data_IF_409781698741
#
_entry.id   IF_409781698741
#
_cell.length_a   1.000
_cell.length_b   1.000
_cell.length_c   1.000
_cell.angle_alpha   90.00
_cell.angle_beta   90.00
_cell.angle_gamma   90.00
#
_symmetry.space_group_name_H-M   'P 1'
#
loop_
_entity.id
_entity.type
_entity.pdbx_description
1 polymer ?
#
# COMPACT_ATOMS: atom_id res chain seq x y z
N UNK A 1 13.21 -30.66 -90.72
CA UNK A 1 13.91 -31.41 -89.72
C UNK A 1 13.71 -30.25 -88.31
N UNK A 2 12.53 -30.65 -87.60
CA UNK A 2 12.58 -29.90 -86.23
C UNK A 2 13.95 -29.61 -85.73
N UNK A 3 14.07 -28.77 -84.62
CA UNK A 3 14.69 -28.75 -83.53
C UNK A 3 13.49 -28.70 -82.38
N UNK A 4 13.58 -29.85 -81.93
CA UNK A 4 12.76 -30.30 -80.91
C UNK A 4 12.53 -28.66 -80.07
N UNK A 5 11.29 -28.40 -79.76
CA UNK A 5 11.06 -27.38 -78.38
C UNK A 5 11.95 -27.58 -77.21
N UNK A 6 13.30 -27.26 -77.01
CA UNK A 6 13.54 -27.79 -75.75
C UNK A 6 12.84 -27.37 -74.60
N UNK A 7 12.04 -27.89 -74.00
CA UNK A 7 10.86 -27.57 -73.13
C UNK A 7 11.68 -27.11 -71.93
N UNK A 8 11.78 -26.12 -71.56
CA UNK A 8 12.68 -25.65 -70.50
C UNK A 8 12.23 -26.68 -69.17
N UNK A 9 13.08 -27.00 -68.37
CA UNK A 9 12.60 -28.05 -66.95
C UNK A 9 11.98 -27.48 -66.39
N UNK A 10 10.76 -28.11 -65.64
CA UNK A 10 9.76 -27.46 -64.86
C UNK A 10 10.29 -26.73 -63.78
N UNK A 11 11.46 -26.71 -63.10
CA UNK A 11 12.26 -26.25 -62.03
C UNK A 11 13.08 -25.24 -62.69
N UNK A 12 13.08 -25.18 -63.67
CA UNK A 12 14.11 -23.49 -64.62
C UNK A 12 12.51 -22.71 -64.87
N UNK A 13 11.87 -23.42 -65.24
CA UNK A 13 10.40 -22.66 -65.84
C UNK A 13 9.80 -21.70 -63.91
N UNK A 14 9.99 -22.50 -63.26
CA UNK A 14 9.58 -22.31 -61.53
C UNK A 14 10.18 -21.26 -61.04
N UNK A 15 11.69 -21.67 -61.03
CA UNK A 15 12.25 -20.72 -60.51
C UNK A 15 12.75 -18.94 -61.73
N UNK A 16 12.63 -19.55 -62.66
CA UNK A 16 12.30 -18.06 -63.70
C UNK A 16 11.03 -17.37 -63.75
N UNK A 17 9.69 -18.10 -62.99
CA UNK A 17 8.14 -17.18 -62.94
C UNK A 17 8.36 -17.10 -61.31
N UNK A 18 9.10 -17.40 -60.25
CA UNK A 18 8.93 -17.27 -58.72
C UNK A 18 8.91 -15.92 -58.07
N UNK A 19 8.25 -15.67 -57.10
CA UNK A 19 8.33 -14.11 -56.26
C UNK A 19 9.64 -14.19 -55.62
N UNK A 20 10.50 -15.36 -55.26
CA UNK A 20 11.66 -15.26 -54.47
C UNK A 20 12.95 -14.87 -54.99
N UNK A 21 12.97 -13.50 -54.62
CA UNK A 21 14.20 -12.62 -55.16
C UNK A 21 15.36 -13.41 -55.00
N UNK A 22 15.88 -13.32 -56.56
CA UNK A 22 17.40 -14.16 -56.40
C UNK A 22 17.31 -15.61 -57.36
N UNK A 23 16.38 -16.17 -57.22
CA UNK A 23 16.30 -17.22 -58.02
C UNK A 23 16.56 -17.57 -59.36
N UNK A 24 15.54 -16.24 -59.75
CA UNK A 24 15.49 -16.20 -61.49
C UNK A 24 17.00 -15.52 -61.76
N UNK A 25 17.20 -14.90 -60.64
CA UNK A 25 19.10 -14.19 -61.49
C UNK A 25 19.65 -15.65 -61.30
N UNK A 26 19.71 -16.56 -60.62
CA UNK A 26 20.87 -17.38 -60.82
C UNK A 26 20.21 -18.54 -62.40
N UNK A 27 19.16 -18.55 -62.89
CA UNK A 27 19.03 -19.17 -63.78
C UNK A 27 19.00 -18.56 -65.32
N UNK A 28 18.95 -17.03 -65.09
CA UNK A 28 19.61 -16.09 -66.55
C UNK A 28 20.83 -16.29 -66.09
N UNK A 29 21.58 -16.12 -65.08
CA UNK A 29 22.95 -16.03 -65.01
C UNK A 29 23.82 -16.59 -66.36
N UNK A 30 24.84 -16.02 -67.28
CA UNK A 30 25.46 -16.64 -67.88
C UNK A 30 26.42 -17.18 -67.61
N UNK A 31 27.49 -17.39 -66.69
CA UNK A 31 28.60 -17.71 -66.60
C UNK A 31 28.16 -18.62 -64.96
N UNK A 32 28.90 -19.91 -64.65
CA UNK A 32 29.17 -19.89 -63.45
C UNK A 32 29.86 -19.40 -62.36
N UNK A 33 30.58 -18.82 -62.94
CA UNK A 33 30.64 -17.60 -61.22
C UNK A 33 29.99 -16.28 -61.04
N UNK A 34 29.18 -16.15 -62.26
CA UNK A 34 28.16 -15.63 -61.61
C UNK A 34 26.93 -16.24 -60.80
N UNK A 35 26.30 -17.12 -60.77
CA UNK A 35 25.79 -18.39 -60.53
C UNK A 35 26.32 -18.54 -59.00
N UNK A 36 27.47 -18.51 -58.79
CA UNK A 36 28.03 -18.79 -57.31
C UNK A 36 27.87 -17.47 -56.95
N UNK A 37 28.31 -16.34 -57.21
CA UNK A 37 28.23 -14.77 -56.78
C UNK A 37 26.49 -14.81 -55.99
N UNK A 38 25.80 -15.05 -57.39
CA UNK A 38 24.16 -14.68 -56.94
C UNK A 38 23.39 -15.64 -55.77
N UNK A 39 24.23 -16.86 -55.74
CA UNK A 39 23.79 -18.10 -54.60
C UNK A 39 24.50 -17.30 -53.15
N UNK A 40 25.75 -16.93 -52.94
CA UNK A 40 26.79 -16.73 -52.01
C UNK A 40 25.43 -15.67 -51.59
N UNK A 41 24.91 -14.64 -52.52
CA UNK A 41 24.32 -13.65 -51.61
C UNK A 41 22.97 -13.74 -51.62
N UNK A 42 22.82 -14.57 -52.09
CA UNK A 42 21.04 -15.40 -51.40
C UNK A 42 21.29 -16.04 -50.33
N UNK A 43 22.62 -17.00 -50.26
CA UNK A 43 22.43 -17.63 -49.04
C UNK A 43 22.91 -16.34 -47.44
N UNK A 44 23.61 -15.29 -47.70
CA UNK A 44 23.78 -14.68 -47.02
C UNK A 44 22.65 -13.55 -46.59
N UNK A 45 21.76 -13.07 -47.90
CA UNK A 45 20.29 -12.35 -46.99
C UNK A 45 19.66 -13.55 -46.89
N UNK A 46 19.19 -14.97 -46.53
CA UNK A 46 18.76 -15.54 -45.83
C UNK A 46 19.16 -15.69 -44.59
N UNK A 47 20.68 -15.60 -44.46
CA UNK A 47 21.12 -16.21 -43.36
C UNK A 47 20.85 -15.01 -41.97
N UNK A 48 21.36 -13.45 -42.56
CA UNK A 48 20.80 -12.40 -42.22
C UNK A 48 19.42 -12.45 -41.82
N UNK A 49 18.48 -12.60 -42.66
CA UNK A 49 17.06 -12.31 -42.10
C UNK A 49 16.65 -13.38 -41.18
N UNK A 50 17.65 -14.72 -41.08
CA UNK A 50 16.68 -15.64 -39.94
C UNK A 50 17.44 -15.27 -38.61
N UNK A 51 18.50 -14.91 -38.63
CA UNK A 51 19.53 -13.99 -37.51
C UNK A 51 18.45 -12.96 -37.75
N UNK A 52 18.19 -11.94 -37.84
CA UNK A 52 17.09 -10.94 -37.65
C UNK A 52 15.87 -11.36 -37.46
N UNK A 53 14.86 -12.17 -37.22
CA UNK A 53 13.99 -12.80 -37.24
C UNK A 53 13.97 -13.88 -35.59
N UNK A 54 14.88 -14.45 -35.72
CA UNK A 54 15.20 -14.98 -34.31
C UNK A 54 15.47 -13.87 -33.35
N UNK A 55 16.36 -13.41 -33.27
CA UNK A 55 16.74 -11.44 -32.83
C UNK A 55 15.34 -11.05 -32.00
N UNK A 56 14.08 -10.59 -33.08
CA UNK A 56 12.84 -10.30 -33.07
C UNK A 56 11.69 -10.97 -32.62
N UNK A 57 11.99 -12.17 -32.56
CA UNK A 57 11.03 -12.99 -31.47
C UNK A 57 11.72 -13.64 -30.57
N UNK A 58 13.13 -13.62 -30.00
CA UNK A 58 13.79 -13.37 -28.34
C UNK A 58 13.72 -12.45 -28.15
N UNK A 59 13.57 -10.88 -28.70
CA UNK A 59 12.92 -9.63 -28.09
C UNK A 59 11.92 -9.66 -27.44
N UNK A 60 10.84 -10.09 -28.84
CA UNK A 60 9.69 -10.27 -28.66
C UNK A 60 9.10 -10.79 -27.12
N UNK A 61 10.00 -12.22 -26.91
CA UNK A 61 9.24 -13.19 -25.70
C UNK A 61 10.19 -12.71 -24.64
N UNK A 62 10.96 -11.78 -25.00
CA UNK A 62 11.36 -10.96 -23.80
C UNK A 62 10.75 -10.41 -22.38
N UNK A 63 9.38 -9.92 -22.79
CA UNK A 63 8.16 -9.04 -22.50
C UNK A 63 8.92 -8.02 -22.16
N UNK A 64 10.13 -7.59 -22.51
CA UNK A 64 10.31 -5.83 -21.87
C UNK A 64 9.36 -4.96 -21.79
N UNK A 65 9.54 -4.26 -20.70
CA UNK A 65 8.59 -2.87 -20.68
C UNK A 65 9.63 -1.67 -20.66
N UNK A 66 8.51 -0.76 -21.23
CA UNK A 66 9.66 0.91 -20.91
C UNK A 66 8.88 1.76 -19.83
N UNK A 67 9.08 2.62 -18.85
CA UNK A 67 8.22 3.25 -18.44
C UNK A 67 8.01 4.53 -18.49
N UNK A 68 6.92 4.94 -18.78
CA UNK A 68 6.42 6.36 -19.24
C UNK A 68 6.57 6.81 -17.97
N UNK A 69 6.86 8.60 -18.22
CA UNK A 69 6.60 9.45 -16.83
C UNK A 69 6.18 10.55 -17.62
N UNK A 70 5.20 11.04 -17.20
CA UNK A 70 4.14 12.08 -17.51
C UNK A 70 3.83 12.97 -16.56
N UNK A 71 4.11 14.79 -16.47
CA UNK A 71 3.90 15.46 -15.53
C UNK A 71 2.27 16.10 -16.02
N UNK A 72 1.90 15.65 -15.36
CA UNK A 72 -0.08 16.24 -15.28
C UNK A 72 -0.18 17.19 -14.58
N UNK A 73 -0.69 17.98 -14.72
CA UNK A 73 -1.01 19.92 -14.62
C UNK A 73 -2.86 19.47 -14.60
N UNK A 74 -3.25 19.80 -13.15
CA UNK A 74 -4.85 19.67 -13.11
C UNK A 74 -5.36 20.77 -12.36
N UNK A 75 -6.12 21.37 -12.96
CA UNK A 75 -7.18 22.85 -11.86
C UNK A 75 -7.71 22.00 -10.62
N UNK A 76 -7.54 21.06 -10.35
CA UNK A 76 -8.13 20.23 -9.22
C UNK A 76 -7.49 18.76 -8.71
N UNK A 77 -7.60 18.53 -7.53
CA UNK A 77 -6.67 17.12 -7.05
C UNK A 77 -7.78 17.35 -6.22
N UNK A 78 -8.18 15.12 -5.82
CA UNK A 78 -8.44 15.07 -4.62
C UNK A 78 -7.63 15.39 -3.53
N UNK A 79 -8.27 15.44 -2.76
CA UNK A 79 -6.75 15.54 -1.42
C UNK A 79 -6.86 14.28 -0.62
N UNK A 80 -6.08 14.01 -0.16
CA UNK A 80 -5.78 12.67 0.17
C UNK A 80 -6.30 12.62 1.92
N UNK A 81 -6.70 10.67 2.24
CA UNK A 81 -6.95 10.89 3.98
C UNK A 81 -5.48 11.14 4.60
N UNK A 82 -6.21 12.15 5.86
CA UNK A 82 -4.58 12.03 6.58
C UNK A 82 -5.07 11.39 7.77
N UNK A 83 -4.37 10.21 8.39
CA UNK A 83 -4.89 9.66 9.32
C UNK A 83 -3.80 9.84 10.44
N UNK A 84 -4.28 10.44 12.05
CA UNK A 84 -3.47 10.67 12.97
C UNK A 84 -3.21 9.94 13.94
N UNK A 85 -2.14 9.07 14.70
CA UNK A 85 -2.79 8.77 16.22
C UNK A 85 -1.58 8.96 16.80
N UNK A 86 -2.10 8.90 18.29
CA UNK A 86 -1.03 9.40 19.29
C UNK A 86 -0.06 8.02 19.28
N UNK A 87 1.41 8.08 19.51
CA UNK A 87 2.05 6.91 19.69
C UNK A 87 1.83 6.09 20.88
N UNK A 88 0.98 6.86 22.54
CA UNK A 88 0.78 6.14 23.43
C UNK A 88 -1.58 5.27 22.83
N UNK A 89 -0.99 4.03 23.21
CA UNK A 89 -2.24 3.51 23.24
C UNK A 89 -3.29 4.07 23.98
N UNK A 90 -2.69 3.66 25.47
CA UNK A 90 -3.91 4.30 26.68
C UNK A 90 -3.95 5.12 27.24
N UNK A 91 -4.66 6.23 27.51
CA UNK A 91 -4.99 7.54 28.43
C UNK A 91 -4.67 6.91 29.87
N UNK A 92 -3.88 7.49 30.81
CA UNK A 92 -3.38 7.29 31.84
C UNK A 92 -4.62 7.47 33.06
N UNK A 93 -5.38 8.44 32.26
CA UNK A 93 -6.42 9.31 32.99
C UNK A 93 -7.71 8.62 33.16
N UNK A 94 -8.00 7.94 31.83
CA UNK A 94 -8.81 6.87 31.63
C UNK A 94 -9.00 5.74 32.40
N UNK A 95 -7.89 5.27 32.49
CA UNK A 95 -7.82 3.95 33.15
C UNK A 95 -8.08 3.92 34.71
N UNK A 96 -8.87 3.00 35.01
CA UNK A 96 -9.47 2.73 36.56
C UNK A 96 -8.27 1.36 37.00
N UNK A 97 -8.30 1.23 38.43
CA UNK A 97 -7.63 0.67 39.15
C UNK A 97 -7.60 -1.31 38.89
N UNK A 98 -8.42 -1.24 38.29
CA UNK A 98 -8.92 -2.71 37.53
C UNK A 98 -8.32 -3.33 36.13
N UNK A 99 -8.30 -1.70 35.55
CA UNK A 99 -8.10 -2.12 34.00
C UNK A 99 -6.71 -1.53 33.98
N UNK A 100 -5.63 -1.13 34.85
CA UNK A 100 -4.39 -1.03 34.94
C UNK A 100 -3.90 -2.35 35.85
N UNK A 101 -4.81 -2.98 36.43
CA UNK A 101 -4.56 -4.45 36.86
C UNK A 101 -4.50 -5.34 35.64
N UNK A 102 -5.43 -5.53 34.78
CA UNK A 102 -5.75 -5.93 33.46
C UNK A 102 -4.43 -5.55 31.96
N UNK A 103 -3.98 -4.49 32.31
CA UNK A 103 -3.08 -3.83 31.74
C UNK A 103 -1.63 -4.68 32.07
N UNK A 104 -1.71 -4.60 32.65
CA UNK A 104 -0.27 -4.56 34.23
C UNK A 104 0.56 -5.90 33.29
N UNK A 105 0.38 -7.24 32.70
CA UNK A 105 1.22 -7.93 31.99
C UNK A 105 1.47 -7.46 30.46
N UNK A 106 0.77 -6.63 30.10
CA UNK A 106 0.95 -5.82 28.49
C UNK A 106 2.16 -5.00 28.65
N UNK A 107 1.85 -3.87 29.54
CA UNK A 107 2.69 -2.68 30.07
C UNK A 107 3.90 -3.52 30.49
N UNK A 108 4.18 -4.21 31.77
CA UNK A 108 4.70 -4.22 32.77
C UNK A 108 5.47 -5.57 32.73
N UNK A 109 4.86 -6.76 32.05
CA UNK A 109 5.80 -7.67 31.70
C UNK A 109 5.18 -8.67 32.73
N UNK A 110 4.48 -8.62 33.55
CA UNK A 110 4.27 -9.47 35.13
C UNK A 110 2.85 -8.75 35.23
N UNK A 111 1.88 -9.86 35.76
CA UNK A 111 0.38 -9.92 36.07
C UNK A 111 1.00 -9.31 37.80
N UNK A 112 0.28 -7.75 37.60
CA UNK A 112 -0.19 -7.18 39.32
C UNK A 112 -1.45 -7.25 39.77
N UNK A 113 -1.87 -7.70 41.08
CA UNK A 113 -3.07 -7.12 41.49
C UNK A 113 -3.41 -6.24 42.52
N UNK A 114 -4.70 -5.89 42.45
CA UNK A 114 -5.11 -4.58 43.04
C UNK A 114 -3.91 -4.21 44.22
N UNK A 115 -3.97 -4.49 45.03
CA UNK A 115 -3.00 -4.77 46.41
C UNK A 115 -1.56 -4.16 46.33
N UNK A 116 -0.98 -4.90 44.58
CA UNK A 116 0.37 -4.52 44.57
C UNK A 116 0.58 -3.64 43.91
N UNK A 117 -0.41 -2.73 42.96
CA UNK A 117 -0.80 -1.30 42.34
C UNK A 117 -0.93 -0.31 43.62
N UNK A 118 -1.83 -0.67 44.88
CA UNK A 118 -1.86 0.72 45.53
C UNK A 118 -0.60 0.52 46.59
N UNK A 119 0.60 -0.85 46.67
CA UNK A 119 1.89 -0.12 47.28
C UNK A 119 2.53 0.04 46.13
N UNK A 120 2.21 0.11 45.06
CA UNK A 120 3.26 0.55 44.07
C UNK A 120 2.70 2.81 44.20
N UNK A 121 1.86 2.83 44.55
CA UNK A 121 1.63 4.12 44.52
C UNK A 121 0.55 4.98 43.68
N UNK A 122 -0.09 3.77 43.51
CA UNK A 122 -1.87 4.10 42.36
C UNK A 122 -2.61 4.10 43.54
N UNK A 123 -3.53 5.31 42.99
CA UNK A 123 -4.84 6.21 43.89
C UNK A 123 -5.96 4.63 43.89
N UNK A 124 -6.22 4.22 45.42
CA UNK A 124 -8.05 3.53 45.47
C UNK A 124 -8.84 4.18 44.46
N UNK A 125 -9.73 3.74 43.80
CA UNK A 125 -10.95 4.10 43.03
C UNK A 125 -12.17 3.18 43.37
N UNK A 126 -13.67 4.03 42.80
CA UNK A 126 -14.66 3.34 43.42
C UNK A 126 -14.30 1.54 42.70
N UNK A 127 -13.58 1.37 41.83
CA UNK A 127 -13.74 0.11 41.19
C UNK A 127 -12.69 -0.69 42.07
N UNK A 128 -11.91 -0.77 42.67
CA UNK A 128 -11.29 -1.73 43.96
C UNK A 128 -11.44 -2.72 44.09
N UNK A 129 -13.43 -3.31 44.40
CA UNK A 129 -14.25 -4.01 44.41
C UNK A 129 -14.71 -4.63 43.09
N UNK A 130 -14.53 -4.01 41.73
CA UNK A 130 -15.04 -4.79 40.73
C UNK A 130 -14.43 -5.23 40.04
N UNK A 131 -14.93 -6.35 39.07
CA UNK A 131 -14.38 -7.53 38.29
C UNK A 131 -14.73 -6.64 36.65
N UNK A 132 -13.55 -6.51 36.04
CA UNK A 132 -13.89 -6.22 34.77
C UNK A 132 -14.59 -7.02 34.11
N UNK A 133 -16.08 -6.76 33.58
CA UNK A 133 -17.06 -7.22 33.34
C UNK A 133 -16.60 -8.10 31.45
N UNK A 134 -18.07 -8.65 30.72
CA UNK A 134 -17.20 -9.07 29.10
C UNK A 134 -17.26 -7.88 28.44
N UNK A 135 -16.18 -7.61 28.50
CA UNK A 135 -14.94 -6.26 27.86
C UNK A 135 -14.72 -6.88 26.46
N UNK A 136 -14.75 -6.36 24.96
CA UNK A 136 -14.24 -6.55 24.21
C UNK A 136 -13.01 -5.73 24.04
N UNK A 137 -11.64 -6.61 23.62
CA UNK A 137 -10.24 -5.47 23.83
C UNK A 137 -10.74 -4.19 22.24
N UNK A 138 -11.63 -3.97 21.37
CA UNK A 138 -11.58 -3.11 20.79
C UNK A 138 -12.50 -1.84 21.71
N UNK A 139 -13.21 -2.49 22.22
CA UNK A 139 -14.20 -1.38 23.07
C UNK A 139 -13.18 -1.05 24.55
N UNK A 140 -12.38 -1.87 25.08
CA UNK A 140 -11.52 -1.44 25.87
C UNK A 140 -11.02 0.14 25.79
N UNK A 141 -9.93 -0.50 24.12
CA UNK A 141 -8.80 0.35 23.41
C UNK A 141 -9.57 1.93 23.11
N UNK A 142 -10.84 1.56 23.23
CA UNK A 142 -11.74 2.84 22.83
C UNK A 142 -11.97 3.57 23.38
N UNK A 143 -12.44 3.11 24.34
CA UNK A 143 -12.90 4.38 25.50
C UNK A 143 -11.74 4.38 26.66
N UNK A 144 -10.48 3.89 26.94
CA UNK A 144 -9.42 4.39 27.60
C UNK A 144 -8.45 4.50 26.69
N UNK A 145 -8.22 4.38 25.32
CA UNK A 145 -7.31 5.35 24.71
C UNK A 145 -6.79 6.75 24.17
N UNK A 146 -6.51 6.81 23.23
CA UNK A 146 -6.18 8.08 22.87
C UNK A 146 -7.38 8.64 21.84
N UNK A 147 -7.70 10.02 22.31
CA UNK A 147 -9.17 10.56 21.51
C UNK A 147 -9.04 11.57 20.93
N UNK A 148 -9.37 12.39 19.86
CA UNK A 148 -9.64 13.73 19.74
C UNK A 148 -10.97 13.91 20.15
N UNK A 149 -11.18 15.15 20.40
CA UNK A 149 -12.25 15.80 21.19
C UNK A 149 -11.97 17.63 21.09
N UNK A 150 -12.62 18.49 21.52
CA UNK A 150 -12.23 20.05 21.82
C UNK A 150 -11.57 20.22 22.51
N UNK A 151 -10.78 19.16 23.75
CA UNK A 151 -10.02 19.38 24.31
C UNK A 151 -8.24 19.45 24.14
N UNK A 152 -8.50 17.88 23.11
CA UNK A 152 -7.33 17.83 22.51
C UNK A 152 -7.14 18.19 21.17
N UNK A 153 -7.81 18.62 20.50
CA UNK A 153 -7.74 19.76 19.14
C UNK A 153 -8.08 20.86 19.12
N UNK A 154 -6.91 21.43 19.79
CA UNK A 154 -6.71 22.81 20.30
C UNK A 154 -7.49 23.70 18.63
N UNK A 155 -7.09 23.25 17.74
CA UNK A 155 -7.46 24.09 16.15
C UNK A 155 -7.28 23.03 15.10
N UNK A 156 -8.52 23.08 14.36
CA UNK A 156 -8.11 22.47 13.13
C UNK A 156 -8.62 23.44 12.08
N UNK A 157 -7.80 23.28 10.72
CA UNK A 157 -8.69 23.93 9.58
C UNK A 157 -8.23 23.59 8.41
N UNK A 158 -9.22 23.48 7.35
CA UNK A 158 -9.34 23.13 6.21
C UNK A 158 -9.50 23.98 5.37
N UNK A 159 -8.41 24.34 4.41
CA UNK A 159 -8.72 26.29 3.30
C UNK A 159 -9.17 26.69 4.08
N UNK A 160 -8.65 27.28 5.32
CA UNK A 160 -9.10 28.69 6.14
C UNK A 160 -10.51 28.50 6.51
N UNK A 161 -11.46 27.31 6.63
CA UNK A 161 -12.06 27.57 7.26
C UNK A 161 -12.45 26.16 8.25
N UNK A 162 -12.91 26.79 9.76
CA UNK A 162 -12.92 25.54 11.12
C UNK A 162 -13.44 24.50 10.53
N UNK A 163 -12.66 23.61 10.70
CA UNK A 163 -12.62 22.29 10.93
C UNK A 163 -12.98 22.06 12.47
N UNK A 164 -13.61 20.28 12.57
CA UNK A 164 -13.53 19.99 13.90
C UNK A 164 -13.22 18.59 14.28
N UNK A 165 -12.99 17.61 15.51
CA UNK A 165 -13.29 16.48 15.23
C UNK A 165 -14.16 15.76 15.25
N UNK A 166 -15.07 16.08 14.78
CA UNK A 166 -16.24 15.30 14.18
C UNK A 166 -16.20 15.04 12.22
N UNK A 167 -15.08 16.50 11.71
CA UNK A 167 -14.85 15.48 10.45
C UNK A 167 -13.56 14.60 10.37
N UNK A 168 -12.94 13.88 11.91
CA UNK A 168 -12.20 12.75 11.88
C UNK A 168 -12.93 11.52 12.02
N UNK A 169 -13.00 10.41 11.24
CA UNK A 169 -13.51 9.12 11.31
C UNK A 169 -12.29 8.69 12.29
N UNK A 170 -12.86 7.63 13.33
CA UNK A 170 -12.37 6.68 13.53
C UNK A 170 -11.18 5.29 13.03
N UNK A 171 -10.15 4.61 13.47
CA UNK A 171 -10.06 3.90 12.64
C UNK A 171 -9.19 2.93 13.79
N UNK A 172 -8.87 1.71 13.82
CA UNK A 172 -7.89 1.00 15.08
C UNK A 172 -6.86 0.86 14.06
N UNK A 173 -5.49 0.93 14.79
CA UNK A 173 -4.42 0.57 14.26
C UNK A 173 -3.82 0.06 15.35
N UNK A 174 -2.22 -0.40 14.57
CA UNK A 174 -1.64 -0.71 15.82
C UNK A 174 -1.16 0.07 16.99
N UNK A 175 -1.55 1.40 16.98
CA UNK A 175 -0.76 2.52 18.27
C UNK A 175 -2.20 2.53 18.83
N UNK A 176 -3.14 1.86 18.38
CA UNK A 176 -4.42 1.75 19.25
C UNK A 176 -5.53 2.81 18.15
N UNK A 177 -6.16 3.61 19.10
CA UNK A 177 -7.06 4.69 18.66
C UNK A 177 -6.34 5.77 17.38
N UNK A 178 -6.62 5.85 16.33
CA UNK A 178 -6.51 6.63 14.79
C UNK A 178 -7.67 7.35 14.63
N UNK A 179 -7.64 8.83 14.00
CA UNK A 179 -8.27 9.43 13.59
C UNK A 179 -7.89 9.90 11.95
N UNK A 180 -9.02 9.53 11.20
CA UNK A 180 -8.78 9.83 9.53
C UNK A 180 -9.24 11.07 9.50
N UNK A 181 -9.16 12.36 8.91
CA UNK A 181 -9.73 12.97 8.31
C UNK A 181 -10.15 12.89 6.85
N UNK A 182 -10.56 13.06 6.05
CA UNK A 182 -11.56 13.03 4.82
C UNK A 182 -11.27 11.38 4.37
N UNK A 183 -11.53 10.90 5.38
CA UNK A 183 -11.75 9.26 4.77
C UNK A 183 -13.05 8.28 3.87
N UNK A 184 -13.77 9.15 4.03
CA UNK A 184 -15.30 8.92 3.17
C UNK A 184 -14.82 8.56 1.68
N UNK A 185 -14.80 7.45 0.77
CA UNK A 185 -14.58 7.40 -0.12
C UNK A 185 -15.75 8.08 -0.92
N UNK A 186 -17.11 8.01 -0.62
CA UNK A 186 -18.34 8.99 -1.66
C UNK A 186 -18.02 10.28 -1.74
N UNK A 187 -17.59 10.78 -0.79
CA UNK A 187 -17.62 12.35 -0.33
C UNK A 187 -15.97 13.16 -0.34
N UNK A 188 -14.96 12.91 -1.32
CA UNK A 188 -13.66 13.18 -1.10
C UNK A 188 -13.65 14.96 -1.87
N UNK A 189 -13.03 15.22 -0.34
CA UNK A 189 -12.60 17.08 -0.81
C UNK A 189 -11.37 16.83 -1.85
N UNK A 190 -11.61 18.14 -2.37
CA UNK A 190 -11.19 18.61 -3.46
C UNK A 190 -10.59 20.02 -3.09
N UNK A 191 -8.93 19.82 -3.98
CA UNK A 191 -7.74 20.81 -3.39
C UNK A 191 -7.97 21.65 -4.91
N UNK A 192 -7.74 22.80 -5.01
CA UNK A 192 -7.31 23.61 -6.45
C UNK A 192 -5.84 24.69 -6.25
N UNK A 193 -5.73 25.08 -5.17
CA UNK A 193 -4.27 25.57 -4.66
C UNK A 193 -3.86 25.39 -3.74
N UNK A 194 -2.71 25.61 -3.97
CA UNK A 194 -1.15 24.69 -3.19
C UNK A 194 -1.00 25.72 -1.92
N UNK A 195 -0.35 25.54 -1.13
CA UNK A 195 -0.15 26.39 0.04
C UNK A 195 -0.44 26.02 1.47
N UNK A 196 0.25 26.02 2.52
CA UNK A 196 0.11 25.77 3.75
C UNK A 196 -1.86 26.02 4.70
N UNK A 197 -2.26 27.24 4.06
CA UNK A 197 -3.17 27.86 4.52
C UNK A 197 -4.32 27.14 3.33
N UNK A 198 -3.94 26.72 2.42
CA UNK A 198 -4.94 25.91 1.79
C UNK A 198 -5.27 24.45 1.67
N UNK A 199 -4.53 23.71 2.51
CA UNK A 199 -4.29 22.68 3.01
C UNK A 199 -5.00 22.39 4.76
N UNK A 200 -5.09 21.10 5.18
CA UNK A 200 -5.01 20.64 6.37
C UNK A 200 -4.50 21.17 7.37
N UNK A 201 -4.80 21.80 8.51
CA UNK A 201 -4.02 22.29 9.82
C UNK A 201 -4.83 22.04 10.91
N UNK A 202 -3.49 21.47 11.65
CA UNK A 202 -4.71 20.48 12.68
C UNK A 202 -3.19 21.05 14.07
N UNK A 203 -3.91 21.13 15.54
CA UNK A 203 -2.95 21.42 16.16
C UNK A 203 -3.73 20.43 17.60
N UNK A 204 -2.60 19.26 17.94
CA UNK A 204 -3.56 18.23 18.63
C UNK A 204 -2.38 18.39 20.15
N UNK A 205 -3.52 18.14 21.03
CA UNK A 205 -2.33 18.25 22.12
C UNK A 205 -1.78 16.31 22.80
N UNK A 206 -0.80 16.03 22.86
CA UNK A 206 -0.46 14.44 23.12
C UNK A 206 -0.77 14.11 24.19
N UNK A 207 -1.20 15.00 25.55
CA UNK A 207 -1.17 14.79 26.99
C UNK A 207 0.02 13.98 27.29
N UNK A 208 1.44 14.51 26.89
CA UNK A 208 2.37 13.55 27.22
C UNK A 208 2.70 12.92 28.86
N UNK A 209 1.97 14.03 29.89
CA UNK A 209 1.35 13.27 31.06
C UNK A 209 0.66 12.49 31.17
N UNK A 210 0.04 11.62 30.40
CA UNK A 210 -0.85 10.63 30.64
C UNK A 210 -0.23 9.67 29.89
N UNK A 211 0.91 9.35 29.39
CA UNK A 211 1.46 7.93 28.70
C UNK A 211 1.58 7.33 29.66
N UNK A 212 1.15 5.51 29.30
CA UNK A 212 1.06 4.86 30.18
C UNK A 212 2.00 3.57 29.64
N UNK A 213 2.64 3.86 27.98
CA UNK A 213 3.72 3.37 27.58
C UNK A 213 4.86 4.49 27.46
N UNK A 214 6.34 3.71 28.06
CA UNK A 214 7.42 3.89 27.67
C UNK A 214 8.35 2.80 27.74
N UNK A 215 10.17 3.09 27.70
CA UNK A 215 11.24 2.56 27.91
C UNK A 215 11.20 1.01 28.57
N UNK A 216 10.45 1.68 29.98
CA UNK A 216 10.25 0.66 31.00
C UNK A 216 8.57 -0.17 31.49
N UNK A 217 7.90 0.64 30.96
CA UNK A 217 6.64 -0.23 31.22
C UNK A 217 6.13 -0.72 30.29
N UNK A 218 6.62 -0.95 29.06
CA UNK A 218 6.41 -1.68 27.79
C UNK A 218 5.58 -0.51 26.74
N UNK A 219 5.13 -1.13 25.49
CA UNK A 219 4.46 -0.42 24.35
C UNK A 219 5.10 0.20 23.71
N UNK A 220 5.26 1.56 22.95
CA UNK A 220 5.99 2.63 22.28
C UNK A 220 6.42 3.41 23.28
N UNK A 221 7.50 3.66 22.94
CA UNK A 221 8.51 4.46 23.84
C UNK A 221 8.98 5.55 22.79
N UNK A 222 8.35 6.19 22.07
CA UNK A 222 8.27 7.29 21.75
C UNK A 222 7.17 8.10 21.95
N UNK A 223 7.33 9.91 22.23
CA UNK A 223 6.90 10.69 22.38
C UNK A 223 6.16 10.93 21.43
N UNK A 224 4.75 11.57 20.94
CA UNK A 224 4.40 12.27 19.63
C UNK A 224 3.19 11.89 19.58
N UNK A 225 3.30 11.92 17.57
CA UNK A 225 2.23 11.75 16.87
C UNK A 225 2.85 10.88 15.81
N UNK A 226 1.88 10.27 15.33
CA UNK A 226 1.88 9.27 13.49
C UNK A 226 0.98 9.94 12.76
N UNK A 227 1.65 10.33 12.04
CA UNK A 227 0.67 10.80 10.43
C UNK A 227 1.15 10.16 9.47
N UNK A 228 -0.10 9.92 9.03
CA UNK A 228 0.13 8.90 7.02
C UNK A 228 -0.84 9.50 6.27
N UNK A 229 -0.18 9.67 5.49
CA UNK A 229 -1.25 10.39 3.95
C UNK A 229 -1.12 9.24 2.71
N UNK A 230 -2.60 8.99 3.04
CA UNK A 230 -3.12 7.98 1.80
C UNK A 230 -4.11 8.30 1.11
N UNK A 231 -4.35 7.37 0.10
CA UNK A 231 -5.45 7.37 -0.38
C UNK A 231 -6.41 6.76 0.18
N UNK A 232 -7.92 7.06 0.28
CA UNK A 232 -9.41 6.72 0.96
C UNK A 232 -9.45 5.11 0.61
N UNK A 233 -8.84 4.75 -0.36
CA UNK A 233 -9.49 2.98 -0.75
C UNK A 233 -8.60 2.79 -0.05
N UNK A 234 -6.90 2.73 0.98
CA UNK A 234 -6.12 2.18 1.56
C UNK A 234 -6.08 2.17 2.92
N UNK A 235 -6.43 1.06 3.29
CA UNK A 235 -6.60 1.03 5.25
C UNK A 235 -5.15 1.56 5.24
N UNK A 236 -5.04 2.34 6.81
CA UNK A 236 -3.89 3.16 7.28
C UNK A 236 -3.30 1.82 8.11
N UNK A 237 -1.90 1.79 7.26
CA UNK A 237 -0.60 1.01 8.14
C UNK A 237 0.51 1.98 8.78
N UNK A 238 -0.12 2.70 10.07
CA UNK A 238 0.26 3.06 10.83
C UNK A 238 2.00 3.27 11.34
N UNK A 239 2.03 1.13 11.41
CA UNK A 239 2.87 0.69 12.08
C UNK A 239 4.23 0.92 11.29
N UNK A 240 4.07 0.98 9.94
CA UNK A 240 5.01 0.69 8.77
C UNK A 240 5.61 1.96 7.66
N UNK A 241 4.61 2.60 7.54
CA UNK A 241 4.01 4.12 6.78
C UNK A 241 4.27 5.44 7.43
N UNK A 242 3.72 4.80 8.42
CA UNK A 242 3.12 6.51 9.16
C UNK A 242 4.23 6.98 9.47
N UNK A 243 4.47 8.91 9.82
CA UNK A 243 5.69 9.65 9.68
C UNK A 243 5.67 9.70 11.12
N UNK A 244 6.51 9.66 11.79
CA UNK A 244 6.84 10.32 13.22
C UNK A 244 6.94 11.83 13.14
N UNK A 245 6.16 12.41 14.26
CA UNK A 245 5.72 13.92 14.73
C UNK A 245 6.23 14.46 15.84
N UNK A 246 7.27 14.98 15.91
CA UNK A 246 7.72 15.20 17.54
C UNK A 246 7.03 16.67 18.14
N UNK A 247 6.30 16.64 19.26
CA UNK A 247 5.81 17.84 19.86
C UNK A 247 6.88 18.72 20.19
N UNK A 248 6.31 20.10 20.37
CA UNK A 248 6.68 21.22 20.26
C UNK A 248 7.37 21.42 18.93
N UNK A 249 7.12 21.38 18.19
CA UNK A 249 7.66 21.96 16.79
C UNK A 249 6.13 22.03 15.47
N UNK A 250 5.98 23.10 14.31
CA UNK A 250 5.40 22.79 13.49
C UNK A 250 5.85 21.90 12.38
N UNK A 251 5.04 20.96 12.04
CA UNK A 251 5.75 19.87 11.07
C UNK A 251 4.78 20.55 9.71
N UNK A 252 5.22 20.25 8.42
CA UNK A 252 4.92 21.12 7.50
C UNK A 252 5.11 20.15 6.38
N UNK A 253 3.78 19.41 5.92
CA UNK A 253 3.48 18.47 5.01
C UNK A 253 3.73 18.40 3.80
N UNK A 254 4.61 18.72 2.70
CA UNK A 254 4.06 19.41 1.62
C UNK A 254 3.62 17.41 0.38
N UNK A 255 2.76 17.36 -0.36
CA UNK A 255 2.38 16.51 -0.53
C UNK A 255 2.21 16.68 -2.13
N UNK A 256 2.88 15.33 -2.69
CA UNK A 256 2.66 15.21 -3.97
C UNK A 256 2.02 14.27 -4.72
N UNK A 257 1.02 14.73 -5.62
CA UNK A 257 0.02 12.89 -5.99
C UNK A 257 0.95 12.16 -7.07
N UNK A 258 1.39 11.16 -6.93
CA UNK A 258 2.28 10.35 -8.16
C UNK A 258 1.25 9.35 -7.99
N UNK A 259 0.77 8.80 -10.00
CA UNK A 259 -0.60 7.59 -10.23
C UNK A 259 0.66 6.71 -11.06
N UNK A 260 0.51 5.57 -10.21
CA UNK A 260 1.54 4.35 -11.31
C UNK A 260 0.37 3.28 -11.75
N UNK A 261 0.67 2.79 -13.06
CA UNK A 261 -0.10 2.04 -13.89
C UNK A 261 0.90 1.44 -14.21
N UNK A 262 0.74 0.42 -13.90
CA UNK A 262 1.14 -1.10 -13.76
C UNK A 262 1.23 -2.27 -14.97
N UNK A 263 1.87 -3.36 -15.57
CA UNK A 263 1.07 -4.02 -16.67
C UNK A 263 0.86 -5.65 -15.76
N UNK A 264 0.03 -5.94 -16.10
CA UNK A 264 -0.18 -7.41 -15.96
C UNK A 264 0.76 -8.34 -16.75
N UNK A 265 0.74 -9.57 -15.80
CA UNK A 265 1.54 -10.29 -16.60
C UNK A 265 1.33 -11.23 -18.06
N UNK A 266 1.71 -11.22 -19.25
CA UNK A 266 3.34 -12.12 -18.66
C UNK A 266 4.23 -10.51 -18.90
N UNK A 267 3.66 -8.95 -19.08
CA UNK A 267 4.70 -8.19 -19.07
C UNK A 267 4.86 -7.79 -17.91
N UNK A 268 4.39 -8.01 -16.80
CA UNK A 268 4.43 -7.34 -15.18
C UNK A 268 4.09 -8.59 -14.25
N UNK A 269 4.23 -7.83 -13.15
CA UNK A 269 3.63 -8.53 -12.23
C UNK A 269 2.51 -8.34 -11.33
N UNK A 270 1.94 -7.48 -11.98
CA UNK A 270 0.92 -6.82 -10.78
C UNK A 270 -0.33 -7.68 -11.09
N UNK A 271 -1.30 -7.94 -10.27
CA UNK A 271 -2.36 -8.88 -10.42
C UNK A 271 -3.82 -8.08 -9.02
N UNK A 272 -5.03 -8.23 -10.01
CA UNK A 272 -6.49 -7.90 -9.28
C UNK A 272 -6.53 -8.93 -8.26
N UNK A 273 -6.83 -8.73 -7.20
CA UNK A 273 -7.09 -10.40 -6.17
C UNK A 273 -8.40 -9.69 -5.59
N UNK A 274 -9.21 -10.03 -5.48
CA UNK A 274 -10.54 -10.16 -4.98
C UNK A 274 -9.86 -10.43 -3.51
N UNK A 275 -10.35 -9.64 -2.88
CA UNK A 275 -9.91 -9.87 -1.19
C UNK A 275 -11.41 -9.83 -0.58
N UNK A 276 -11.30 -10.42 1.30
CA UNK A 276 -12.66 -11.04 1.66
C UNK A 276 -12.73 -10.42 2.83
N UNK A 277 -12.18 -9.40 3.25
CA UNK A 277 -12.34 -8.09 4.13
C UNK A 277 -12.30 -6.71 3.59
N UNK A 278 -12.14 -6.74 2.13
CA UNK A 278 -11.80 -5.25 1.86
C UNK A 278 -12.43 -5.70 0.52
N UNK A 279 -13.25 -4.22 0.09
CA UNK A 279 -13.78 -3.74 -1.35
C UNK A 279 -13.29 -3.84 -2.64
N UNK A 280 -11.94 -3.03 -2.39
CA UNK A 280 -10.73 -2.68 -3.41
C UNK A 280 -9.41 -3.09 -2.66
N UNK A 281 -8.97 -3.38 -3.87
CA UNK A 281 -7.60 -3.93 -3.75
C UNK A 281 -6.33 -3.10 -3.93
N UNK A 282 -5.62 -3.33 -2.77
CA UNK A 282 -4.48 -2.40 -2.41
C UNK A 282 -3.14 -3.11 -1.59
N UNK A 283 -2.06 -2.62 -1.69
CA UNK A 283 -0.93 -3.66 -1.30
C UNK A 283 -0.97 -3.54 0.36
N UNK A 284 -1.79 -2.48 0.68
CA UNK A 284 -1.67 -2.48 2.30
C UNK A 284 -2.96 -3.05 3.03
N UNK A 285 -4.08 -3.24 2.22
CA UNK A 285 -5.23 -4.40 2.73
C UNK A 285 -5.01 -5.82 2.24
N UNK A 286 -4.38 -6.04 1.41
CA UNK A 286 -3.62 -7.29 0.94
C UNK A 286 -2.88 -7.58 2.42
N UNK A 287 -1.77 -6.98 3.07
CA UNK A 287 -1.17 -7.45 3.87
C UNK A 287 -1.68 -7.51 5.34
N UNK A 288 -2.58 -6.64 5.19
CA UNK A 288 -3.61 -6.67 6.67
C UNK A 288 -4.18 -8.39 6.68
N UNK A 289 -4.88 -8.13 5.26
CA UNK A 289 -5.86 -9.69 5.14
C UNK A 289 -4.70 -10.49 5.31
N UNK A 290 -3.58 -10.49 4.45
CA UNK A 290 -2.72 -11.67 5.01
C UNK A 290 -2.11 -12.32 6.62
N UNK A 291 -1.95 -11.21 7.04
CA UNK A 291 -1.94 -11.38 8.48
C UNK A 291 -2.58 -11.81 9.48
N UNK A 292 -4.02 -11.12 9.26
CA UNK A 292 -5.16 -11.71 10.06
C UNK A 292 -5.39 -13.09 9.75
N UNK A 293 -5.63 -13.64 8.55
CA UNK A 293 -6.02 -15.13 8.10
C UNK A 293 -4.83 -16.13 8.52
N UNK A 294 -3.23 -15.52 8.74
CA UNK A 294 -2.09 -15.99 8.79
C UNK A 294 -2.54 -16.65 10.80
N UNK A 295 -3.14 -15.54 11.38
CA UNK A 295 -3.05 -15.36 12.87
C UNK A 295 -4.27 -15.84 13.24
N UNK A 296 -5.39 -16.11 12.24
CA UNK A 296 -6.86 -16.98 12.65
C UNK A 296 -5.87 -18.46 12.31
N UNK A 297 -5.64 -18.90 11.50
CA UNK A 297 -5.36 -20.11 11.32
C UNK A 297 -4.05 -20.78 12.33
N UNK A 298 -3.17 -20.09 12.91
CA UNK A 298 -2.19 -20.49 13.92
C UNK A 298 -2.86 -20.15 15.14
N UNK A 299 -3.83 -19.18 15.77
CA UNK A 299 -3.85 -18.77 16.96
C UNK A 299 -5.33 -18.89 17.16
N UNK A 300 -6.39 -18.69 16.37
CA UNK A 300 -8.01 -19.04 16.92
C UNK A 300 -8.07 -17.57 16.84
N UNK A 301 -7.51 -16.90 17.45
CA UNK A 301 -7.95 -15.30 17.32
C UNK A 301 -6.97 -13.88 16.55
N UNK A 302 -8.07 -13.17 16.28
CA UNK A 302 -7.66 -11.75 15.67
C UNK A 302 -7.38 -10.62 16.65
N UNK A 303 -6.29 -9.71 16.61
CA UNK A 303 -5.81 -8.79 16.74
C UNK A 303 -6.60 -7.55 17.05
N UNK A 304 -7.18 -7.22 17.64
CA UNK A 304 -8.25 -5.59 17.50
C UNK A 304 -8.08 -4.76 16.33
N UNK A 305 -6.86 -4.73 15.64
CA UNK A 305 -6.41 -4.10 15.04
C UNK A 305 -6.55 -4.56 13.32
N UNK A 306 -6.67 -5.69 13.35
CA UNK A 306 -6.75 -6.50 11.83
C UNK A 306 -8.55 -6.53 11.67
N UNK A 307 -8.75 -6.85 10.07
CA UNK A 307 -9.85 -7.03 10.17
C UNK A 307 -10.35 -8.60 10.20
N UNK A 308 -11.34 -8.87 10.27
CA UNK A 308 -12.23 -10.48 10.29
C UNK A 308 -13.92 -10.28 10.15
N UNK A 309 -13.90 -11.54 9.64
CA UNK A 309 -15.70 -11.42 9.57
C UNK A 309 -16.60 -11.56 11.19
N UNK A 310 -16.11 -12.36 11.72
CA UNK A 310 -16.25 -12.78 13.25
C UNK A 310 -15.23 -12.55 13.93
N UNK A 311 -15.13 -11.75 14.92
CA UNK A 311 -14.39 -11.78 15.93
C UNK A 311 -14.49 -12.15 17.03
N UNK A 312 -13.51 -14.12 17.01
CA UNK A 312 -14.26 -14.90 17.98
C UNK A 312 -12.80 -14.10 19.12
N UNK A 313 -13.96 -13.44 20.14
CA UNK A 313 -13.49 -13.04 21.39
C UNK A 313 -11.87 -14.37 22.07
N UNK A 314 -11.49 -13.80 22.61
CA UNK A 314 -9.92 -14.95 23.32
C UNK A 314 -11.06 -15.91 24.15
N UNK A 315 -10.79 -17.04 24.15
CA UNK A 315 -11.14 -18.45 25.36
C UNK A 315 -10.43 -17.39 26.81
N UNK A 316 -11.12 -17.25 27.39
CA UNK A 316 -10.79 -17.32 28.99
C UNK A 316 -9.59 -18.12 29.54
#
# INVERSE_FOLDING_TARGET
>A
MSPEDEKDSPEKEFAGNTTLHGLNRIVIAPSNYFRVMWVLTILASYSGFTYMLSSMIMDYFSYDTITDTKLKFTDSLPFPAVTICNMNKFDAQKLKLVEWSYLSPYLMGAQYDIPTLLSMGYKPDETVNSTIGNITLQDFVRENGFDVNSDRMAMCFWKAEGCTYLNFTHSYTFFGNCYTFNSDKSKKLWQKMEGWGNGLMVFVDIREDQYTENYFTGGNSEIGLKLLVHDQDEPPMMDTQGIALSPGSHAFISVQRTVYENHVPPWGVCEDRQLEYYDTYTLPACYQECRSKHIITNCSCVPFFLPAHEKKTFPE
#
